data_IF_236744126012
#
_entry.id   IF_236744126012
#
_cell.length_a   1.000
_cell.length_b   1.000
_cell.length_c   1.000
_cell.angle_alpha   90.00
_cell.angle_beta   90.00
_cell.angle_gamma   90.00
#
_symmetry.space_group_name_H-M   'P 1'
#
loop_
_entity.id
_entity.type
_entity.pdbx_description
1 polymer ?
#
# COMPACT_ATOMS: atom_id res chain seq x y z
N UNK A 1 14.63 -4.45 -0.40
CA UNK A 1 12.95 -5.18 -0.84
C UNK A 1 12.17 -5.21 0.46
N UNK A 2 11.21 -5.17 0.19
CA UNK A 2 10.09 -5.48 1.18
C UNK A 2 10.10 -6.96 1.63
N UNK A 3 9.64 -7.53 2.71
CA UNK A 3 9.46 -8.77 3.34
C UNK A 3 8.22 -8.60 4.19
N UNK A 4 8.18 -7.79 5.26
CA UNK A 4 7.09 -7.99 6.38
C UNK A 4 7.14 -6.69 6.57
N UNK A 5 5.85 -6.26 8.05
CA UNK A 5 5.64 -5.01 8.64
C UNK A 5 4.87 -3.78 8.06
N UNK A 6 4.45 -2.60 8.73
CA UNK A 6 4.38 -1.76 7.74
C UNK A 6 5.40 -0.77 7.30
N UNK A 7 5.27 -0.82 6.17
CA UNK A 7 6.30 -0.23 5.16
C UNK A 7 5.89 1.52 5.56
N UNK A 8 6.74 2.14 5.67
CA UNK A 8 6.92 3.83 5.52
C UNK A 8 8.16 4.37 5.35
N UNK A 9 8.19 5.13 4.18
CA UNK A 9 9.44 5.89 3.71
C UNK A 9 9.27 7.57 3.72
N UNK A 10 10.81 7.84 3.99
CA UNK A 10 10.29 9.82 3.25
C UNK A 10 10.96 9.72 2.14
N UNK A 11 10.95 8.48 1.13
CA UNK A 11 11.26 8.54 0.15
C UNK A 11 10.68 8.92 -0.79
N UNK A 12 9.36 9.23 -0.50
CA UNK A 12 7.97 8.38 -1.23
C UNK A 12 7.34 9.92 -1.82
N UNK A 13 7.46 10.33 -2.94
CA UNK A 13 6.86 11.54 -3.16
C UNK A 13 5.81 10.91 -3.95
N UNK A 14 4.56 11.72 -3.43
CA UNK A 14 3.40 12.09 -4.34
C UNK A 14 3.16 11.88 -5.54
N UNK A 15 4.19 12.63 -6.40
CA UNK A 15 3.85 13.45 -7.32
C UNK A 15 4.73 11.89 -8.07
N UNK A 16 5.84 11.12 -7.62
CA UNK A 16 6.48 10.01 -8.70
C UNK A 16 5.35 8.70 -8.30
N UNK A 17 3.91 8.77 -8.66
CA UNK A 17 3.04 7.76 -8.96
C UNK A 17 3.38 6.92 -10.08
N UNK A 18 3.80 5.39 -10.04
CA UNK A 18 4.16 4.93 -11.57
C UNK A 18 3.75 2.95 -10.80
N UNK A 19 3.22 3.06 -10.04
CA UNK A 19 2.54 1.67 -10.08
C UNK A 19 1.44 1.09 -9.80
N UNK A 20 0.39 0.49 -10.47
CA UNK A 20 -0.77 -0.17 -9.82
C UNK A 20 -1.29 -1.15 -9.04
N UNK A 21 -1.71 -0.55 -7.85
CA UNK A 21 -1.87 -2.10 -6.93
C UNK A 21 -3.59 -2.08 -6.47
N UNK A 22 -4.18 -3.16 -5.75
CA UNK A 22 -5.09 -3.09 -4.90
C UNK A 22 -5.32 -3.15 -3.41
N UNK A 23 -5.91 -2.08 -3.29
CA UNK A 23 -6.03 -2.08 -1.44
C UNK A 23 -7.59 -2.94 -1.24
N UNK A 24 -6.98 -3.96 -0.86
CA UNK A 24 -8.23 -4.78 -0.05
C UNK A 24 -8.07 -5.16 1.63
N UNK A 25 -7.75 -3.94 2.24
CA UNK A 25 -8.38 -3.54 3.84
C UNK A 25 -7.25 -2.76 4.07
N UNK A 26 -7.55 -2.28 5.32
CA UNK A 26 -6.72 -1.54 6.66
C UNK A 26 -7.09 -1.77 7.78
N UNK A 27 -5.55 -1.61 8.50
CA UNK A 27 -5.85 -2.10 10.03
C UNK A 27 -5.10 -1.14 10.73
N UNK A 28 -4.28 -1.43 12.00
CA UNK A 28 -3.33 -0.77 12.90
C UNK A 28 -2.39 -2.41 13.64
N UNK A 29 -1.47 -1.75 13.40
CA UNK A 29 -0.45 -3.04 13.76
C UNK A 29 0.79 -2.16 14.90
N UNK A 30 1.24 -2.74 16.09
CA UNK A 30 2.06 -1.96 16.87
C UNK A 30 2.04 -0.24 16.89
N UNK A 31 0.59 0.00 17.18
CA UNK A 31 0.49 1.40 16.87
C UNK A 31 0.53 2.20 15.37
N UNK A 32 0.94 1.31 14.77
CA UNK A 32 0.91 2.04 13.02
C UNK A 32 -0.24 1.51 12.30
N UNK A 33 -1.26 2.76 11.97
CA UNK A 33 -2.02 2.15 11.04
C UNK A 33 -1.50 2.43 9.66
N UNK A 34 -2.33 0.49 8.49
CA UNK A 34 -1.93 0.65 7.76
C UNK A 34 -3.01 0.63 6.82
N UNK A 35 -2.77 0.76 4.96
CA UNK A 35 -3.92 -0.26 4.30
C UNK A 35 -2.88 -1.58 4.07
N UNK A 36 -3.39 -2.58 3.78
CA UNK A 36 -3.43 -4.09 3.16
C UNK A 36 -3.30 -3.75 1.61
N UNK A 37 -2.60 -4.23 1.26
CA UNK A 37 -2.15 -4.16 -0.10
C UNK A 37 -1.53 -5.18 -1.21
N UNK A 38 -2.64 -6.01 -2.00
CA UNK A 38 -2.50 -6.78 -3.08
C UNK A 38 -1.00 -6.14 -4.27
N UNK A 39 -0.27 -6.69 -4.69
CA UNK A 39 0.81 -6.56 -5.46
C UNK A 39 0.90 -7.42 -6.31
N UNK A 40 0.87 -7.47 -7.55
CA UNK A 40 1.36 -8.30 -8.82
C UNK A 40 2.79 -8.79 -9.10
N UNK A 41 3.37 -8.56 -7.89
CA UNK A 41 4.91 -9.41 -8.32
C UNK A 41 5.56 -10.64 -8.24
N UNK A 42 3.80 -11.48 -8.39
CA UNK A 42 3.90 -12.84 -7.59
C UNK A 42 4.08 -13.25 -5.68
N UNK A 43 3.46 -14.15 -5.79
CA UNK A 43 3.65 -14.37 -3.94
C UNK A 43 4.79 -14.73 -3.42
N UNK A 44 5.89 -14.80 -4.03
CA UNK A 44 7.19 -15.18 -3.11
C UNK A 44 7.82 -13.85 -2.97
N UNK A 45 6.99 -12.52 -3.43
CA UNK A 45 7.59 -11.33 -2.93
C UNK A 45 6.28 -10.50 -1.66
N UNK A 46 7.32 -10.28 -0.68
CA UNK A 46 6.40 -9.64 0.39
C UNK A 46 5.88 -10.80 1.42
N UNK A 47 4.53 -10.55 1.77
CA UNK A 47 4.03 -11.02 2.76
C UNK A 47 3.05 -11.77 2.00
N UNK A 48 3.89 -12.72 1.05
CA UNK A 48 2.64 -13.80 0.38
C UNK A 48 2.04 -12.79 -0.73
N UNK A 49 2.67 -12.23 -1.52
CA UNK A 49 2.48 -11.30 -2.39
C UNK A 49 1.65 -9.78 -2.03
N UNK A 50 1.17 -9.89 -0.44
CA UNK A 50 0.83 -8.59 -0.09
C UNK A 50 2.00 -7.43 0.44
N UNK A 51 1.87 -6.60 0.93
CA UNK A 51 2.42 -5.70 1.97
C UNK A 51 1.35 -4.50 2.36
N UNK A 52 2.11 -4.29 3.39
CA UNK A 52 1.52 -3.26 4.24
C UNK A 52 1.94 -1.87 4.42
N UNK A 53 1.22 -1.04 3.91
CA UNK A 53 1.73 0.54 3.68
C UNK A 53 1.03 1.72 4.71
N UNK A 54 1.75 2.22 5.36
CA UNK A 54 1.57 3.21 6.39
C UNK A 54 0.13 4.35 6.58
N UNK A 55 -0.50 4.04 6.73
CA UNK A 55 -2.47 4.92 6.57
C UNK A 55 -2.17 5.97 7.72
N UNK A 56 -3.02 6.94 6.86
CA UNK A 56 -2.92 8.19 8.12
C UNK A 56 -0.92 8.87 8.35
N UNK A 57 -0.51 8.79 7.33
CA UNK A 57 1.22 9.13 7.33
C UNK A 57 0.73 10.75 6.04
N UNK A 58 0.52 11.34 5.95
CA UNK A 58 0.60 12.62 4.76
C UNK A 58 0.23 11.74 3.55
N UNK A 59 -0.84 11.26 3.20
CA UNK A 59 -0.62 10.25 2.19
C UNK A 59 0.45 9.57 1.66
N UNK A 60 0.91 8.83 2.32
CA UNK A 60 2.09 8.16 2.03
C UNK A 60 2.33 7.44 0.67
N UNK A 61 3.44 7.80 -0.01
CA UNK A 61 3.27 7.20 -1.36
C UNK A 61 1.86 7.76 -2.64
N UNK A 62 1.73 8.61 -1.99
CA UNK A 62 0.74 9.24 -2.68
C UNK A 62 -0.80 8.47 -2.95
N UNK A 63 -1.03 6.95 -1.93
CA UNK A 63 -1.87 6.16 -2.78
C UNK A 63 -3.14 6.00 -2.50
N UNK A 64 -3.81 7.38 -2.12
CA UNK A 64 -5.13 7.88 -2.48
C UNK A 64 -5.08 8.91 -3.26
N UNK A 65 -4.36 9.34 -3.64
CA UNK A 65 -4.56 10.47 -5.34
C UNK A 65 -5.19 9.49 -6.26
N UNK A 66 -4.75 8.50 -7.12
CA UNK A 66 -5.11 8.05 -7.99
C UNK A 66 -6.66 6.63 -8.00
N UNK A 67 -7.04 6.44 -6.40
CA UNK A 67 -7.93 5.22 -6.05
C UNK A 67 -8.97 5.34 -6.61
N UNK A 68 -9.39 4.44 -7.60
CA UNK A 68 -10.95 4.08 -8.20
C UNK A 68 -11.30 2.76 -7.74
N UNK A 69 -12.60 2.38 -8.46
CA UNK A 69 -13.41 1.14 -7.94
C UNK A 69 -14.06 0.72 -9.24
N UNK A 70 -14.61 -0.32 -9.83
CA UNK A 70 -15.42 -0.24 -11.15
C UNK A 70 -17.01 -0.37 -10.45
N UNK A 71 -17.94 -0.03 -11.16
CA UNK A 71 -19.66 -0.05 -11.01
C UNK A 71 -19.38 -1.48 -11.60
N UNK A 72 -20.30 -2.58 -10.84
CA UNK A 72 -20.77 -3.74 -11.44
C UNK A 72 -21.84 -3.08 -12.13
N UNK A 73 -22.53 -3.17 -13.14
CA UNK A 73 -24.17 -2.79 -14.03
C UNK A 73 -24.60 -4.24 -13.79
#
# INVERSE_FOLDING_TARGET
MYKSGVFESNDCKYADINHGVLVVGYGKEHGKDYWLIKNSLGDLWGSKGYFKLRRNKHNMCGVASNASFPLLL
#
